data_IF_139242814930
#
_entry.id   IF_139242814930
#
_cell.length_a   1.000
_cell.length_b   1.000
_cell.length_c   1.000
_cell.angle_alpha   90.00
_cell.angle_beta   90.00
_cell.angle_gamma   90.00
#
_symmetry.space_group_name_H-M   'P 1'
#
loop_
_entity.id
_entity.type
_entity.pdbx_description
1 polymer ?
#
# COMPACT_ATOMS: atom_id res chain seq x y z
N UNK A 1 18.96 -6.97 11.56
CA UNK A 1 17.26 -7.50 12.16
C UNK A 1 16.87 -6.35 11.54
N UNK A 2 15.80 -6.30 11.16
CA UNK A 2 14.65 -5.61 10.49
C UNK A 2 14.08 -4.44 11.69
N UNK A 3 13.55 -3.39 11.32
CA UNK A 3 13.53 -2.39 12.30
C UNK A 3 13.09 -1.00 11.63
N UNK A 4 12.58 -0.06 12.04
CA UNK A 4 11.95 0.94 11.65
C UNK A 4 11.48 2.04 12.56
N UNK A 5 11.57 3.04 13.24
CA UNK A 5 11.70 4.13 13.76
C UNK A 5 9.87 4.70 14.22
N UNK A 6 9.37 5.10 14.98
CA UNK A 6 8.30 5.97 14.41
C UNK A 6 8.91 7.02 13.56
N UNK A 7 9.95 7.94 13.49
CA UNK A 7 9.86 9.04 12.92
C UNK A 7 10.29 8.55 11.35
N UNK A 8 10.57 7.18 11.10
CA UNK A 8 10.79 7.11 9.70
C UNK A 8 8.95 6.28 9.29
N UNK A 9 8.15 5.76 9.74
CA UNK A 9 7.00 6.10 9.68
C UNK A 9 5.57 7.40 9.72
N UNK A 10 6.80 8.09 9.94
CA UNK A 10 5.92 9.64 9.90
C UNK A 10 6.71 10.11 8.66
N UNK A 11 7.91 9.95 8.53
CA UNK A 11 8.35 10.33 6.55
C UNK A 11 7.74 9.55 5.83
N UNK A 12 7.58 8.24 6.18
CA UNK A 12 6.19 7.57 4.63
C UNK A 12 4.99 8.31 4.82
N UNK A 13 4.57 8.63 5.88
CA UNK A 13 3.20 9.10 6.02
C UNK A 13 3.14 10.62 5.27
N UNK A 14 4.14 11.93 5.65
CA UNK A 14 4.18 12.70 4.96
C UNK A 14 4.41 12.68 3.72
N UNK A 15 5.17 11.67 3.01
CA UNK A 15 5.41 11.48 1.67
C UNK A 15 4.28 11.16 0.96
N UNK A 16 3.50 9.82 1.25
CA UNK A 16 2.00 9.67 1.10
C UNK A 16 0.89 11.08 0.63
N UNK A 17 0.95 11.48 1.74
CA UNK A 17 -0.03 12.92 1.97
C UNK A 17 0.58 14.06 0.67
N UNK A 18 1.69 14.13 0.99
CA UNK A 18 2.00 15.04 0.07
C UNK A 18 2.08 14.65 -1.71
N UNK A 19 2.01 13.49 -1.94
CA UNK A 19 1.81 12.82 -3.39
C UNK A 19 0.67 12.64 -3.60
N UNK A 20 -0.15 12.43 -3.34
CA UNK A 20 -1.58 12.20 -3.35
C UNK A 20 -2.83 12.94 -2.85
N UNK A 21 -2.16 13.59 -1.86
CA UNK A 21 -3.09 14.78 -1.46
C UNK A 21 -4.26 14.77 -0.74
N UNK A 22 -5.29 15.21 -1.49
CA UNK A 22 -6.49 14.46 -1.15
C UNK A 22 -7.26 13.74 -1.30
N UNK A 23 -6.74 12.82 -2.89
CA UNK A 23 -7.28 11.53 -3.50
C UNK A 23 -7.60 10.97 -2.77
N UNK A 24 -6.10 10.38 -2.05
CA UNK A 24 -6.26 9.26 -1.31
C UNK A 24 -6.35 9.62 0.58
N UNK A 25 -6.78 8.83 1.38
CA UNK A 25 -6.32 8.77 2.84
C UNK A 25 -6.12 7.36 3.10
N UNK A 26 -5.08 7.70 3.82
CA UNK A 26 -3.83 6.21 3.99
C UNK A 26 -3.78 6.37 5.71
N UNK A 27 -3.83 5.16 6.18
CA UNK A 27 -3.46 4.49 7.49
C UNK A 27 -1.84 4.29 7.69
N UNK A 28 -0.97 4.87 7.87
CA UNK A 28 0.46 4.32 8.25
C UNK A 28 1.00 4.04 9.95
N UNK A 29 0.96 2.96 10.00
CA UNK A 29 1.12 2.53 11.58
C UNK A 29 2.25 1.75 11.69
N UNK A 30 3.07 1.81 12.25
CA UNK A 30 4.78 1.12 12.35
C UNK A 30 3.74 -0.59 13.51
N UNK A 31 4.07 -1.71 11.98
CA UNK A 31 3.99 -3.05 12.78
C UNK A 31 4.72 -3.86 13.39
N UNK A 32 4.67 -3.70 14.68
CA UNK A 32 5.70 -4.09 15.82
C UNK A 32 6.92 -3.23 15.54
N UNK A 33 8.04 -3.84 15.89
CA UNK A 33 8.89 -2.77 15.12
C UNK A 33 9.87 -3.13 14.23
N UNK A 34 9.40 -3.73 13.33
CA UNK A 34 10.56 -4.32 12.20
C UNK A 34 9.37 -3.86 10.75
N UNK A 35 8.22 -3.90 10.65
CA UNK A 35 8.00 -2.94 9.52
C UNK A 35 6.70 -1.38 10.02
N UNK A 36 6.55 -1.45 8.59
CA UNK A 36 5.10 -0.65 8.62
C UNK A 36 4.06 -0.87 7.44
N UNK A 37 2.68 -0.36 8.00
CA UNK A 37 1.59 -1.02 7.62
C UNK A 37 0.83 0.19 6.94
N UNK A 38 0.31 -0.04 5.59
CA UNK A 38 -0.41 1.38 4.80
C UNK A 38 -1.54 0.83 4.41
N UNK A 39 -2.57 1.07 4.59
CA UNK A 39 -4.16 1.23 4.46
C UNK A 39 -4.42 2.46 3.66
N UNK A 40 -4.68 2.03 2.40
CA UNK A 40 -5.60 2.69 1.64
C UNK A 40 -7.03 2.57 2.51
N UNK A 41 -7.60 3.88 2.91
CA UNK A 41 -9.10 3.75 3.83
C UNK A 41 -9.79 4.56 2.99
N UNK A 42 -9.39 5.62 2.13
CA UNK A 42 -10.39 6.30 1.25
C UNK A 42 -9.93 6.89 0.31
N UNK A 43 -10.96 7.11 -1.29
CA UNK A 43 -9.92 7.75 -1.92
C UNK A 43 -10.95 7.18 -3.38
N UNK A 44 -10.42 8.38 -4.27
CA UNK A 44 -11.04 8.64 -5.83
C UNK A 44 -11.17 7.74 -6.21
N UNK A 45 -10.56 6.07 -6.41
CA UNK A 45 -10.60 5.16 -6.43
C UNK A 45 -11.72 4.04 -6.51
N UNK A 46 -12.10 3.27 -7.25
CA UNK A 46 -13.63 2.80 -7.41
C UNK A 46 -12.24 0.82 -7.32
N UNK A 47 -11.97 0.97 -6.38
CA UNK A 47 -11.64 -0.57 -6.04
C UNK A 47 -12.55 -1.87 -5.92
N UNK A 48 -14.10 -1.82 -6.12
CA UNK A 48 -14.83 -2.13 -5.91
C UNK A 48 -15.40 -2.58 -7.78
N UNK A 49 -14.40 -2.50 -8.63
CA UNK A 49 -14.99 -2.99 -10.64
C UNK A 49 -14.01 -3.97 -10.85
N UNK A 50 -13.64 -4.93 -9.52
CA UNK A 50 -13.61 -6.39 -10.21
C UNK A 50 -12.08 -6.79 -10.18
N UNK A 51 -11.05 -5.48 -10.41
CA UNK A 51 -9.49 -5.64 -10.67
C UNK A 51 -9.26 -6.30 -9.29
N UNK A 52 -9.63 -6.29 -7.81
CA UNK A 52 -9.24 -6.59 -6.70
C UNK A 52 -9.86 -8.14 -6.42
N UNK A 53 -10.38 -8.68 -7.04
CA UNK A 53 -11.02 -9.86 -7.31
C UNK A 53 -10.23 -10.61 -7.37
N UNK A 54 -10.15 -12.09 -7.08
CA UNK A 54 -9.78 -13.47 -7.10
C UNK A 54 -10.12 -14.71 -6.94
N UNK A 55 -9.41 -15.46 -7.77
CA UNK A 55 -9.88 -16.77 -8.00
C UNK A 55 -9.17 -17.87 -7.17
N UNK A 56 -9.36 -18.67 -6.37
CA UNK A 56 -8.86 -19.61 -5.67
C UNK A 56 -8.10 -20.35 -6.71
N UNK A 57 -6.72 -20.77 -6.79
CA UNK A 57 -6.50 -21.94 -7.78
C UNK A 57 -6.77 -23.18 -7.15
N UNK A 58 -6.98 -23.63 -6.23
CA UNK A 58 -7.05 -25.12 -5.47
C UNK A 58 -9.04 -25.35 -5.83
N UNK A 59 -9.73 -24.59 -5.56
CA UNK A 59 -11.23 -24.78 -5.85
C UNK A 59 -11.98 -23.95 -6.98
N UNK A 60 -11.01 -23.08 -6.83
CA UNK A 60 -12.05 -22.27 -8.77
C UNK A 60 -12.96 -21.32 -8.04
N UNK A 61 -13.07 -20.87 -6.94
CA UNK A 61 -13.60 -20.24 -6.21
C UNK A 61 -13.39 -18.54 -5.97
N UNK A 62 -14.60 -17.85 -6.98
CA UNK A 62 -14.36 -16.41 -6.80
C UNK A 62 -14.42 -15.78 -5.73
N UNK A 63 -13.65 -15.05 -5.53
CA UNK A 63 -13.71 -14.30 -3.94
C UNK A 63 -13.60 -12.50 -4.85
N UNK A 64 -14.97 -11.89 -4.34
CA UNK A 64 -14.98 -10.40 -4.48
C UNK A 64 -14.46 -9.33 -3.86
N UNK A 65 -13.89 -8.75 -4.46
CA UNK A 65 -13.41 -7.40 -3.16
C UNK A 65 -14.76 -6.79 -2.02
N UNK A 66 -14.82 -6.79 -0.86
CA UNK A 66 -15.60 -6.26 -0.18
C UNK A 66 -15.17 -5.08 0.47
N UNK A 67 -13.78 -4.76 0.10
CA UNK A 67 -12.97 -3.32 1.09
C UNK A 67 -12.20 -3.72 1.37
N UNK A 68 -11.72 -4.75 1.89
CA UNK A 68 -10.87 -4.87 2.45
C UNK A 68 -9.78 -6.25 1.20
N UNK A 69 -8.28 -6.05 1.21
CA UNK A 69 -7.62 -6.74 0.39
C UNK A 69 -5.50 -6.13 0.80
N UNK A 70 -5.57 -7.18 0.56
CA UNK A 70 -3.52 -7.39 1.01
C UNK A 70 -2.84 -7.74 0.15
N UNK A 71 -2.41 -6.05 -0.50
CA UNK A 71 -1.80 -5.80 -2.01
C UNK A 71 -0.39 -6.78 -1.66
N UNK A 72 0.11 -7.27 -2.91
CA UNK A 72 1.18 -8.01 -3.14
C UNK A 72 1.95 -7.29 -3.71
N UNK A 73 2.87 -6.53 -3.02
CA UNK A 73 3.87 -5.28 -3.87
C UNK A 73 4.67 -6.08 -4.35
N UNK A 74 5.51 -7.29 -4.59
CA UNK A 74 6.29 -8.40 -5.01
C UNK A 74 5.45 -8.83 -6.74
N UNK A 75 4.41 -8.36 -6.58
CA UNK A 75 3.83 -8.87 -8.19
C UNK A 75 2.53 -7.63 -8.66
N UNK A 76 2.65 -6.31 -8.32
CA UNK A 76 2.11 -5.40 -9.00
C UNK A 76 1.26 -5.56 -10.30
N UNK A 77 2.11 -6.09 -10.91
CA UNK A 77 1.09 -6.25 -12.47
C UNK A 77 0.21 -7.04 -12.66
N UNK A 78 -0.55 -7.91 -11.67
CA UNK A 78 -1.37 -7.80 -11.21
C UNK A 78 -2.45 -7.13 -11.16
N UNK A 79 -2.36 -6.49 -10.50
CA UNK A 79 -3.64 -5.65 -10.46
C UNK A 79 -3.86 -4.63 -11.38
N UNK A 80 -3.16 -4.45 -12.81
CA UNK A 80 -4.28 -4.24 -13.75
C UNK A 80 -3.90 -2.31 -13.59
N UNK A 81 -5.54 -1.78 -13.75
CA UNK A 81 -5.05 -0.12 -14.06
C UNK A 81 -4.81 -0.19 -12.48
N UNK A 82 -4.91 -0.30 -11.04
CA UNK A 82 -4.30 -0.03 -10.20
C UNK A 82 -2.74 -0.24 -9.87
N UNK A 83 -1.81 -0.62 -10.80
CA UNK A 83 -0.27 -1.08 -10.73
C UNK A 83 0.44 0.14 -10.92
N UNK A 84 -0.13 1.19 -11.48
CA UNK A 84 1.31 2.59 -11.38
C UNK A 84 0.76 2.92 -9.97
N UNK A 85 -0.55 3.22 -9.32
CA UNK A 85 -0.71 3.70 -8.03
C UNK A 85 -0.10 2.76 -7.26
N UNK A 86 -0.25 1.56 -6.85
CA UNK A 86 0.52 0.71 -6.30
C UNK A 86 1.94 0.96 -5.98
N UNK A 87 2.47 1.12 -7.03
CA UNK A 87 4.00 0.57 -7.14
C UNK A 87 4.74 2.51 -6.79
N UNK A 88 3.78 3.32 -6.67
CA UNK A 88 4.10 4.76 -6.41
C UNK A 88 3.77 4.35 -4.30
N UNK A 89 2.60 4.20 -3.84
CA UNK A 89 2.87 3.96 -2.81
C UNK A 89 3.95 2.79 -2.32
N UNK A 90 4.53 1.89 -3.14
CA UNK A 90 5.67 1.15 -2.73
C UNK A 90 6.88 1.86 -2.49
N UNK A 91 6.93 2.51 -3.84
CA UNK A 91 8.06 3.44 -3.59
C UNK A 91 8.55 4.14 -2.75
N UNK A 92 7.48 4.97 -2.74
CA UNK A 92 7.57 5.28 -1.00
C UNK A 92 8.25 5.39 0.09
N UNK A 93 7.01 4.11 0.23
CA UNK A 93 7.28 3.29 1.27
C UNK A 93 8.80 2.84 1.38
N UNK A 94 9.34 2.52 0.76
CA UNK A 94 11.10 2.06 0.74
C UNK A 94 11.80 3.12 0.30
N UNK A 95 11.60 4.48 0.18
CA UNK A 95 12.27 5.78 -0.20
C UNK A 95 12.37 6.70 0.88
N UNK A 96 11.05 7.19 1.71
CA UNK A 96 10.87 8.41 2.25
C UNK A 96 11.69 8.49 3.00
N UNK A 97 11.83 7.76 4.07
CA UNK A 97 12.58 7.25 5.48
C UNK A 97 14.15 7.70 5.20
N UNK A 98 14.88 7.27 3.70
CA UNK A 98 16.20 7.35 3.75
C UNK A 98 16.47 9.09 3.24
N UNK A 99 15.39 9.30 2.50
CA UNK A 99 15.11 10.27 1.38
C UNK A 99 15.03 11.81 2.87
N UNK A 100 14.37 11.84 3.92
CA UNK A 100 14.27 12.66 5.22
C UNK A 100 15.50 12.53 6.33
N UNK A 101 16.46 11.60 5.98
CA UNK A 101 17.61 11.29 6.75
C UNK A 101 17.55 10.04 7.20
N UNK A 102 16.85 9.45 7.65
CA UNK A 102 16.28 8.34 8.09
C UNK A 102 17.43 6.87 7.58
N UNK A 103 16.28 5.95 7.76
CA UNK A 103 16.78 4.78 7.79
C UNK A 103 16.56 4.20 5.99
N UNK A 104 17.26 4.15 5.73
CA UNK A 104 17.35 3.71 3.59
C UNK A 104 17.76 2.01 3.79
N UNK A 105 16.14 2.27 2.90
CA UNK A 105 15.84 0.53 2.52
C UNK A 105 17.14 -0.33 2.06
N UNK A 106 17.31 -1.57 2.35
CA UNK A 106 17.67 -2.88 1.87
C UNK A 106 17.44 -3.99 2.10
N UNK A 107 17.52 -4.84 0.93
CA UNK A 107 16.73 -6.55 0.97
C UNK A 107 18.33 -7.27 0.98
N UNK A 108 18.31 -7.62 1.75
CA UNK A 108 19.47 -8.83 1.20
C UNK A 108 19.33 -10.18 1.77
N UNK A 109 18.03 -10.73 1.61
CA UNK A 109 17.02 -11.43 2.27
C UNK A 109 17.75 -12.85 1.04
N UNK A 110 17.99 -13.87 1.99
CA UNK A 110 18.65 -15.63 1.43
C UNK A 110 17.38 -16.23 1.37
N UNK A 111 16.26 -16.87 0.56
CA UNK A 111 15.96 -17.32 0.69
C UNK A 111 16.34 -19.17 0.10
N UNK A 112 17.43 -19.18 0.26
CA UNK A 112 18.33 -20.56 -0.13
C UNK A 112 18.93 -20.94 1.11
N UNK A 113 19.05 -20.53 2.30
CA UNK A 113 19.26 -20.49 3.52
C UNK A 113 18.72 -20.38 4.56
N UNK A 114 17.28 -19.46 4.49
CA UNK A 114 16.57 -19.06 4.70
C UNK A 114 16.91 -17.76 5.78
N UNK A 115 17.51 -17.02 4.96
CA UNK A 115 18.84 -16.07 6.43
C UNK A 115 17.26 -14.71 5.73
N UNK A 116 17.16 -13.93 6.54
CA UNK A 116 16.42 -12.64 6.39
C UNK A 116 17.12 -11.68 6.50
N UNK A 117 17.15 -10.73 5.96
CA UNK A 117 17.97 -9.47 6.35
C UNK A 117 17.78 -8.28 5.17
N UNK A 118 16.69 -7.70 6.04
CA UNK A 118 16.16 -6.35 5.33
C UNK A 118 15.86 -5.07 6.49
N UNK A 119 15.93 -3.82 5.59
CA UNK A 119 15.93 -3.00 6.27
C UNK A 119 14.50 -2.53 7.48
N UNK A 120 13.20 -2.96 6.86
CA UNK A 120 11.93 -3.03 7.25
C UNK A 120 11.03 -3.78 6.61
N UNK A 121 9.90 -4.47 6.76
CA UNK A 121 9.00 -5.00 6.20
C UNK A 121 7.78 -3.91 5.70
N UNK A 122 7.35 -4.21 4.61
CA UNK A 122 6.21 -2.99 4.02
C UNK A 122 5.09 -3.88 3.76
N UNK A 123 3.85 -3.76 4.36
CA UNK A 123 2.66 -3.85 4.31
C UNK A 123 1.79 -3.32 3.52
N UNK A 124 1.24 -3.48 2.55
CA UNK A 124 0.05 -2.61 1.87
C UNK A 124 -1.21 -3.65 1.61
N UNK A 125 -2.32 -2.80 1.94
CA UNK A 125 -3.72 -3.06 2.35
C UNK A 125 -4.36 -1.60 1.34
N UNK A 126 -5.41 -2.70 0.87
CA UNK A 126 -7.07 -1.57 0.73
C UNK A 126 -7.56 -1.51 1.49
N UNK A 127 -7.95 -0.54 2.19
CA UNK A 127 -9.50 -0.98 3.48
C UNK A 127 -8.48 -1.75 4.81
N UNK A 128 -9.44 -2.40 5.62
CA UNK A 128 -8.93 -3.15 6.93
C UNK A 128 -10.31 -3.91 7.30
N UNK A 129 -9.87 -4.76 7.70
CA UNK A 129 -10.57 -6.10 8.10
C UNK A 129 -11.95 -5.69 8.54
N UNK A 130 -11.78 -4.69 9.38
CA UNK A 130 -12.62 -4.05 10.24
C UNK A 130 -13.71 -3.19 9.54
N UNK A 131 -12.88 -2.23 9.19
CA UNK A 131 -13.36 -1.02 8.26
C UNK A 131 -12.76 -1.00 6.77
N UNK A 132 -13.93 -1.22 6.04
CA UNK A 132 -13.87 -1.72 4.89
C UNK A 132 -13.76 -0.18 4.01
N UNK A 133 -12.67 -0.26 2.39
CA UNK A 133 -12.40 0.68 1.91
C UNK A 133 -14.27 1.27 1.75
N UNK A 134 -13.67 3.01 1.80
CA UNK A 134 -14.86 3.42 1.05
C UNK A 134 -14.08 4.82 -0.10
N UNK A 135 -15.61 4.59 -1.39
CA UNK A 135 -15.09 5.80 -2.19
C UNK A 135 -15.26 7.01 -1.95
N UNK A 136 -14.32 8.32 -2.15
CA UNK A 136 -15.20 9.56 -2.27
C UNK A 136 -15.54 10.29 -3.20
N UNK A 137 -16.67 10.29 -3.03
CA UNK A 137 -17.45 11.08 -4.76
C UNK A 137 -17.00 11.97 -4.91
N UNK A 138 -16.72 12.66 -3.61
CA UNK A 138 -16.38 14.80 -3.53
C UNK A 138 -15.16 14.48 -4.38
N UNK A 139 -14.05 13.90 -4.23
CA UNK A 139 -13.48 13.86 -4.70
C UNK A 139 -13.44 13.04 -6.47
N UNK A 140 -13.78 12.42 -6.29
CA UNK A 140 -14.25 11.95 -7.55
C UNK A 140 -14.81 12.68 -8.87
N UNK A 141 -15.97 13.33 -8.25
CA UNK A 141 -16.65 14.56 -9.19
C UNK A 141 -15.10 15.88 -9.37
N UNK A 142 -14.10 15.82 -8.87
CA UNK A 142 -13.62 17.41 -9.14
C UNK A 142 -12.66 16.38 -10.00
N UNK A 143 -12.08 15.26 -9.74
CA UNK A 143 -11.52 14.47 -10.70
C UNK A 143 -12.22 14.49 -12.40
N UNK A 144 -13.36 13.81 -12.25
CA UNK A 144 -13.78 13.89 -13.55
C UNK A 144 -14.35 15.64 -14.02
N UNK A 145 -14.17 16.42 -13.32
CA UNK A 145 -14.29 18.11 -13.68
C UNK A 145 -13.12 18.30 -14.61
N UNK A 146 -12.13 18.24 -13.75
CA UNK A 146 -10.39 18.47 -14.02
C UNK A 146 -10.60 17.87 -15.45
N UNK A 147 -10.87 16.09 -15.53
CA UNK A 147 -10.39 15.59 -17.09
C UNK A 147 -11.56 16.28 -18.20
N UNK A 148 -12.95 16.82 -17.94
CA UNK A 148 -13.99 17.08 -18.67
C UNK A 148 -13.34 18.16 -19.48
#
# INVERSE_FOLDING_TARGET
MAYISSEDVKAIRVALKAEFGKDFKFSVTRDHYSGVRIAIMSGVANFYDGELDHTDKYNGRLYKFDGYSQINHYHLHFYGAYEELFTKISEIAHTAPGLAGGKSYYCNDDTMTDYFDRAYYVNIHVGKWDKPYEINLEGQRRTLKIAA
#
